data_IF_529173525807
#
_entry.id   IF_529173525807
#
_cell.length_a   1.000
_cell.length_b   1.000
_cell.length_c   1.000
_cell.angle_alpha   90.00
_cell.angle_beta   90.00
_cell.angle_gamma   90.00
#
_symmetry.space_group_name_H-M   'P 1'
#
loop_
_entity.id
_entity.type
_entity.pdbx_description
1 polymer ?
#
# COMPACT_ATOMS: atom_id res chain seq x y z
N UNK A 1 3.01 19.47 12.51
CA UNK A 1 2.92 18.91 11.79
C UNK A 1 4.05 18.35 10.74
N UNK A 2 4.68 17.77 10.59
CA UNK A 2 6.36 17.37 9.66
C UNK A 2 5.12 17.01 8.51
N UNK A 3 6.19 18.40 7.12
CA UNK A 3 5.28 18.10 6.16
C UNK A 3 6.10 17.26 5.68
N UNK A 4 5.58 15.63 5.45
CA UNK A 4 6.25 14.58 4.51
C UNK A 4 7.27 15.73 2.76
N UNK A 5 8.39 15.48 2.66
CA UNK A 5 9.01 15.96 1.73
C UNK A 5 8.39 14.94 0.50
N UNK A 6 8.50 15.39 -0.93
CA UNK A 6 8.13 14.32 -1.86
C UNK A 6 9.15 13.09 -2.00
N UNK A 7 10.49 12.96 -1.13
CA UNK A 7 11.11 11.77 -1.14
C UNK A 7 10.72 10.92 -0.16
N UNK A 8 10.10 11.76 0.86
CA UNK A 8 9.63 11.13 2.40
C UNK A 8 8.50 9.83 1.66
N UNK A 9 7.85 10.65 0.93
CA UNK A 9 6.06 10.08 0.11
C UNK A 9 6.84 8.97 -1.07
N UNK A 10 7.59 9.12 -1.57
CA UNK A 10 8.18 8.20 -2.66
C UNK A 10 8.99 7.37 -1.77
N UNK A 11 9.52 7.18 -0.77
CA UNK A 11 10.25 5.94 0.03
C UNK A 11 8.78 5.09 1.04
N UNK A 12 7.72 6.20 1.24
CA UNK A 12 6.77 5.43 1.93
C UNK A 12 5.71 5.14 0.86
N UNK A 13 5.75 5.03 -0.81
CA UNK A 13 4.79 4.06 -1.56
C UNK A 13 5.93 3.41 -1.84
N UNK A 14 7.08 3.67 -2.48
CA UNK A 14 7.94 2.16 -2.48
C UNK A 14 7.97 1.07 -1.48
N UNK A 15 7.93 1.29 -0.15
CA UNK A 15 7.57 0.54 0.84
C UNK A 15 6.03 -0.01 0.75
N UNK A 16 5.37 0.61 0.71
CA UNK A 16 3.68 0.24 0.61
C UNK A 16 3.37 -0.80 -0.38
N UNK A 17 4.40 -0.48 -1.26
CA UNK A 17 4.23 -1.54 -2.95
C UNK A 17 4.63 -2.99 -2.79
N UNK A 18 6.14 -2.48 -2.12
CA UNK A 18 6.64 -3.90 -1.59
C UNK A 18 5.73 -4.73 -0.79
N UNK A 19 5.18 -4.26 0.19
CA UNK A 19 4.28 -4.79 1.45
C UNK A 19 3.05 -5.65 0.47
N UNK A 20 2.53 -4.45 -0.30
CA UNK A 20 1.85 -4.87 -1.17
C UNK A 20 2.09 -6.21 -2.15
N UNK A 21 3.05 -6.28 -2.68
CA UNK A 21 3.77 -7.68 -3.56
C UNK A 21 4.02 -8.04 -2.79
N UNK A 22 4.79 -8.96 -1.30
CA UNK A 22 4.50 -9.21 -0.62
C UNK A 22 3.29 -10.12 -0.46
N UNK A 23 2.25 -9.51 -0.18
CA UNK A 23 1.15 -9.74 0.44
C UNK A 23 0.60 -10.63 -0.90
N UNK A 24 0.43 -10.23 -1.62
CA UNK A 24 -0.03 -10.54 -3.67
C UNK A 24 0.19 -12.36 -3.33
N UNK A 25 2.18 -11.84 -3.65
CA UNK A 25 2.80 -13.45 -3.64
C UNK A 25 2.55 -14.43 -2.09
N UNK A 26 2.51 -14.00 -1.16
CA UNK A 26 2.16 -15.11 0.23
C UNK A 26 0.45 -15.35 -0.33
N UNK A 27 -0.36 -14.59 -1.00
CA UNK A 27 -1.61 -14.73 -1.25
C UNK A 27 -1.50 -16.21 -2.20
N UNK A 28 -0.93 -15.79 -3.52
CA UNK A 28 -0.88 -16.60 -4.60
C UNK A 28 -0.47 -18.09 -4.34
N UNK A 29 0.26 -18.00 -2.99
CA UNK A 29 1.07 -19.29 -2.14
C UNK A 29 0.10 -20.26 -1.64
N UNK A 30 -0.92 -19.84 -0.98
CA UNK A 30 -1.81 -20.13 -0.24
C UNK A 30 -2.56 -20.99 -0.37
N UNK A 31 -2.18 -22.66 0.04
CA UNK A 31 -2.97 -23.66 -0.14
C UNK A 31 -3.89 -24.48 0.56
N UNK A 32 -4.51 -23.41 2.09
CA UNK A 32 -5.39 -23.93 2.13
C UNK A 32 -5.91 -22.52 3.37
N UNK A 33 -7.35 -22.58 3.45
CA UNK A 33 -7.93 -21.10 4.02
C UNK A 33 -9.12 -21.20 4.88
N UNK A 34 -9.66 -21.36 6.23
CA UNK A 34 -10.30 -20.95 6.90
C UNK A 34 -11.16 -19.52 6.04
N UNK A 35 -12.54 -19.78 5.73
CA UNK A 35 -13.23 -18.86 5.49
C UNK A 35 -13.04 -17.36 5.91
N UNK A 36 -13.01 -17.36 7.31
CA UNK A 36 -12.35 -16.20 8.83
C UNK A 36 -10.82 -15.63 8.09
N UNK A 37 -9.78 -16.95 7.47
CA UNK A 37 -8.62 -15.81 7.36
C UNK A 37 -9.05 -15.61 6.30
N UNK A 38 -9.59 -15.94 4.89
CA UNK A 38 -9.70 -15.81 3.66
C UNK A 38 -10.28 -14.13 4.08
N UNK A 39 -11.61 -14.00 4.59
CA UNK A 39 -12.09 -12.56 5.02
C UNK A 39 -10.85 -11.57 5.82
N UNK A 40 -10.13 -12.04 6.70
CA UNK A 40 -8.61 -11.09 7.38
C UNK A 40 -8.13 -10.87 5.90
N UNK A 41 -7.68 -11.76 5.06
CA UNK A 41 -6.60 -11.44 4.18
C UNK A 41 -7.24 -10.94 3.29
N UNK A 42 -8.48 -10.85 2.61
CA UNK A 42 -9.16 -9.56 2.20
C UNK A 42 -9.19 -8.48 2.54
N UNK A 43 -9.30 -7.95 3.56
CA UNK A 43 -9.29 -6.86 4.20
C UNK A 43 -7.83 -6.40 4.11
N UNK A 44 -6.89 -7.08 4.63
CA UNK A 44 -5.66 -6.58 4.55
C UNK A 44 -4.99 -6.14 3.16
N UNK A 45 -5.42 -7.20 1.99
CA UNK A 45 -5.38 -6.97 0.77
C UNK A 45 -6.07 -5.65 0.53
N UNK A 46 -7.09 -5.18 0.32
CA UNK A 46 -7.95 -3.92 0.77
C UNK A 46 -7.23 -3.04 0.81
N UNK A 47 -6.65 -3.14 2.38
CA UNK A 47 -5.99 -2.02 3.37
C UNK A 47 -4.61 -1.48 2.52
N UNK A 48 -4.37 -2.32 2.28
CA UNK A 48 -2.54 -2.20 1.42
C UNK A 48 -2.80 -1.46 -0.02
N UNK A 49 -3.74 -2.15 -0.43
CA UNK A 49 -4.48 -1.33 -2.08
C UNK A 49 -4.59 0.37 -1.58
N UNK A 50 -5.47 0.36 -0.77
CA UNK A 50 -6.20 1.88 -0.29
C UNK A 50 -4.52 2.24 0.38
N UNK A 51 -3.75 2.37 0.98
CA UNK A 51 -2.49 3.01 1.38
C UNK A 51 -1.48 3.08 0.17
N UNK A 52 -1.47 2.47 -0.80
CA UNK A 52 -0.94 2.74 -1.74
C UNK A 52 -1.49 4.17 -2.89
N UNK A 53 -2.88 3.78 -3.10
CA UNK A 53 -3.71 4.60 -3.74
C UNK A 53 -3.78 6.25 -2.94
N UNK A 54 -3.47 5.90 -1.72
CA UNK A 54 -3.62 7.14 -0.76
C UNK A 54 -2.37 7.95 -0.89
N UNK A 55 -1.05 7.24 -0.78
CA UNK A 55 0.62 7.90 -1.19
C UNK A 55 0.47 8.41 -2.46
N UNK A 56 0.11 8.15 -3.70
CA UNK A 56 0.28 8.38 -4.86
C UNK A 56 -0.09 9.37 -5.24
N UNK A 57 -1.88 9.49 -4.65
CA UNK A 57 -2.73 10.78 -4.70
C UNK A 57 -2.00 12.05 -3.62
N UNK A 58 -1.43 11.63 -2.83
CA UNK A 58 -0.45 12.60 -1.85
C UNK A 58 0.73 12.95 -2.64
N UNK A 59 1.53 12.39 -3.31
CA UNK A 59 2.82 12.53 -4.28
C UNK A 59 2.60 13.14 -5.22
N UNK A 60 1.27 12.92 -5.84
CA UNK A 60 0.87 13.73 -6.96
C UNK A 60 0.04 15.19 -6.78
N UNK A 61 -0.57 15.11 -6.07
CA UNK A 61 -0.91 16.44 -5.04
C UNK A 61 0.27 17.48 -4.64
N UNK A 62 1.57 16.71 -3.78
CA UNK A 62 2.62 17.44 -3.88
C UNK A 62 3.28 18.20 -4.60
N UNK A 63 3.83 17.12 -5.92
CA UNK A 63 4.50 17.38 -7.27
C UNK A 63 3.56 18.37 -7.73
N UNK A 64 2.05 18.57 -7.64
CA UNK A 64 1.65 19.79 -8.38
C UNK A 64 1.85 20.92 -7.39
N UNK A 65 1.74 21.13 -6.56
CA UNK A 65 1.84 21.88 -5.24
C UNK A 65 3.25 22.80 -5.86
N UNK A 66 3.92 22.38 -5.65
CA UNK A 66 5.75 22.58 -5.90
C UNK A 66 6.04 23.12 -7.08
N UNK A 67 5.10 22.71 -8.46
CA UNK A 67 5.47 23.52 -9.67
C UNK A 67 4.77 24.38 -9.95
#
# INVERSE_FOLDING_TARGET
>A
MSEKTIKQLEQDLESAKRELEQWEDHDAHRSDGSQRQDEIHERIGRDLKDKVYKLERELDAKRKSDK
#
